data_IF_382361557906
#
_entry.id   IF_382361557906
#
_cell.length_a   1.000
_cell.length_b   1.000
_cell.length_c   1.000
_cell.angle_alpha   90.00
_cell.angle_beta   90.00
_cell.angle_gamma   90.00
#
_symmetry.space_group_name_H-M   'P 1'
#
loop_
_entity.id
_entity.type
_entity.pdbx_description
1 polymer ?
#
# COMPACT_ATOMS: atom_id res chain seq x y z
N UNK A 1 18.47 -20.66 5.70
CA UNK A 1 17.99 -19.67 6.40
C UNK A 1 16.32 -20.15 6.49
N UNK A 2 15.81 -21.15 6.04
CA UNK A 2 14.49 -21.49 6.85
C UNK A 2 14.98 -22.67 7.86
N UNK A 3 16.15 -23.63 7.92
CA UNK A 3 16.63 -24.54 9.40
C UNK A 3 16.64 -23.26 10.86
N UNK A 4 17.00 -21.90 10.27
CA UNK A 4 17.40 -21.21 11.42
C UNK A 4 16.48 -20.45 11.98
N UNK A 5 15.40 -19.90 10.57
CA UNK A 5 14.18 -19.76 11.61
C UNK A 5 12.93 -20.46 12.18
N UNK A 6 13.20 -21.43 11.61
CA UNK A 6 12.70 -22.57 12.29
C UNK A 6 13.42 -23.15 13.88
N UNK A 7 14.67 -23.04 13.92
CA UNK A 7 15.05 -22.94 15.09
C UNK A 7 14.28 -22.47 16.06
N UNK A 8 14.97 -20.88 16.03
CA UNK A 8 14.29 -19.92 16.11
C UNK A 8 12.64 -19.72 16.78
N UNK A 9 11.45 -20.11 15.91
CA UNK A 9 10.62 -20.15 16.83
C UNK A 9 11.10 -21.49 17.29
N UNK A 10 11.47 -22.81 16.98
CA UNK A 10 11.27 -23.61 17.87
C UNK A 10 11.62 -23.34 20.18
N UNK A 11 12.74 -22.74 19.53
CA UNK A 11 13.68 -22.13 20.84
C UNK A 11 12.56 -20.86 21.47
N UNK A 12 11.85 -20.29 20.59
CA UNK A 12 10.86 -19.17 21.60
C UNK A 12 9.78 -20.13 21.95
N UNK A 13 9.07 -20.59 21.58
CA UNK A 13 8.01 -21.78 22.12
C UNK A 13 8.58 -22.44 23.15
N UNK A 14 9.59 -23.04 23.16
CA UNK A 14 10.14 -23.79 24.88
C UNK A 14 10.43 -22.92 25.41
N UNK A 15 10.38 -21.59 25.37
CA UNK A 15 10.19 -20.60 27.08
C UNK A 15 9.04 -19.51 27.20
N UNK A 16 7.93 -20.77 26.07
CA UNK A 16 6.39 -20.48 26.59
C UNK A 16 5.57 -19.24 25.57
N UNK A 17 6.66 -18.29 24.91
CA UNK A 17 6.22 -17.79 23.84
C UNK A 17 5.31 -18.11 22.77
N UNK A 18 4.04 -17.49 22.51
CA UNK A 18 3.58 -18.12 21.48
C UNK A 18 3.70 -17.15 19.91
N UNK A 19 4.63 -17.85 19.13
CA UNK A 19 5.09 -17.11 17.72
C UNK A 19 3.79 -17.28 16.87
N UNK A 20 3.12 -16.37 16.14
CA UNK A 20 1.95 -16.46 15.68
C UNK A 20 2.15 -16.02 14.39
N UNK A 21 3.00 -15.47 13.86
CA UNK A 21 3.25 -14.74 12.63
C UNK A 21 4.79 -14.33 12.26
N UNK A 22 5.50 -14.33 11.44
CA UNK A 22 6.44 -13.99 10.66
C UNK A 22 6.36 -12.86 10.24
N UNK A 23 7.27 -11.25 9.91
CA UNK A 23 7.00 -10.56 9.31
C UNK A 23 8.45 -10.55 8.61
N UNK A 24 8.87 -9.99 7.37
CA UNK A 24 9.87 -9.89 6.78
C UNK A 24 9.07 -8.28 5.08
N UNK A 25 10.65 -7.93 4.51
CA UNK A 25 10.17 -7.43 3.65
C UNK A 25 10.28 -8.34 2.36
N UNK A 26 10.27 -8.00 0.86
CA UNK A 26 9.79 -8.51 -0.01
C UNK A 26 11.30 -8.55 -1.15
N UNK A 27 12.42 -8.91 -0.40
CA UNK A 27 13.31 -8.71 -1.30
C UNK A 27 13.48 -10.43 -1.75
N UNK A 28 14.58 -10.72 -2.37
CA UNK A 28 15.00 -12.13 -3.26
C UNK A 28 14.77 -12.79 -2.36
N UNK A 29 15.95 -12.90 -1.35
CA UNK A 29 16.06 -14.06 -0.28
C UNK A 29 14.99 -14.09 0.62
N UNK A 30 14.06 -13.40 1.04
CA UNK A 30 13.42 -13.37 1.89
C UNK A 30 11.84 -13.95 0.91
N UNK A 31 11.47 -14.04 -0.46
CA UNK A 31 10.79 -14.62 -1.37
C UNK A 31 11.37 -15.91 -0.92
N UNK A 32 12.62 -16.06 -1.09
CA UNK A 32 12.97 -17.68 -1.34
C UNK A 32 13.09 -18.23 0.08
N UNK A 33 12.93 -17.40 0.73
CA UNK A 33 12.52 -18.16 2.02
C UNK A 33 10.91 -18.62 2.36
N UNK A 34 10.43 -17.35 1.80
CA UNK A 34 9.09 -18.08 1.84
C UNK A 34 8.35 -19.10 0.88
N UNK A 35 9.14 -19.39 -0.43
CA UNK A 35 8.89 -20.49 -0.72
C UNK A 35 9.82 -21.94 -0.34
N UNK A 36 10.59 -21.85 0.48
CA UNK A 36 11.03 -22.83 1.28
C UNK A 36 10.39 -23.41 2.08
N UNK A 37 9.62 -22.20 2.85
CA UNK A 37 8.34 -22.76 3.56
C UNK A 37 7.17 -22.73 3.25
N UNK A 38 7.27 -23.33 1.93
CA UNK A 38 5.62 -23.37 0.99
C UNK A 38 4.58 -22.21 1.25
N UNK A 39 4.94 -20.95 1.12
CA UNK A 39 4.07 -19.62 0.83
C UNK A 39 4.32 -19.78 -0.29
N UNK A 40 2.87 -19.80 -1.12
CA UNK A 40 2.49 -19.08 -2.43
C UNK A 40 1.47 -17.89 -2.31
N UNK A 41 1.50 -17.25 -3.05
CA UNK A 41 0.89 -16.02 -3.43
C UNK A 41 0.99 -15.98 -5.13
N UNK A 42 -0.60 -16.46 -6.10
CA UNK A 42 -0.43 -16.35 -7.38
C UNK A 42 -2.07 -15.85 -6.91
N UNK A 43 -2.29 -15.23 -8.53
CA UNK A 43 -3.70 -15.79 -8.84
C UNK A 43 -4.79 -16.33 -8.47
N UNK A 44 -3.89 -17.45 -9.06
CA UNK A 44 -5.10 -18.88 -8.63
C UNK A 44 -4.84 -19.58 -6.92
N UNK A 45 -3.86 -19.04 -6.02
CA UNK A 45 -3.19 -19.63 -5.43
C UNK A 45 -2.52 -18.86 -4.19
N UNK A 46 -3.34 -19.22 -2.94
CA UNK A 46 -2.68 -18.27 -1.82
C UNK A 46 -2.46 -18.82 -0.64
N UNK A 47 -1.56 -19.12 -0.31
CA UNK A 47 -0.95 -19.75 1.07
C UNK A 47 -0.19 -19.12 1.55
N UNK A 48 -0.16 -18.28 2.67
CA UNK A 48 0.00 -17.53 3.26
C UNK A 48 0.36 -17.60 5.11
N UNK A 49 0.89 -19.46 5.39
CA UNK A 49 0.75 -19.71 6.40
C UNK A 49 1.57 -20.82 6.49
N UNK A 50 2.03 -21.74 7.13
CA UNK A 50 2.92 -22.71 6.94
C UNK A 50 2.71 -23.20 8.52
N UNK A 51 2.32 -24.80 8.79
CA UNK A 51 2.16 -25.29 9.83
C UNK A 51 3.66 -25.58 10.74
N UNK A 52 3.82 -25.39 12.09
CA UNK A 52 4.66 -25.52 13.01
C UNK A 52 4.94 -27.34 13.50
N UNK A 53 5.65 -28.33 13.04
CA UNK A 53 5.95 -29.72 12.94
C UNK A 53 5.71 -30.24 13.79
N UNK A 54 5.63 -29.80 15.23
CA UNK A 54 5.41 -30.49 16.66
C UNK A 54 4.19 -30.07 17.34
N UNK A 55 3.40 -29.18 16.87
CA UNK A 55 2.36 -28.40 17.30
C UNK A 55 0.72 -28.27 16.50
N UNK A 56 0.81 -28.56 15.06
CA UNK A 56 -0.02 -28.14 14.14
C UNK A 56 -0.63 -26.83 14.34
N UNK A 57 0.11 -26.14 14.68
CA UNK A 57 0.13 -24.19 14.61
C UNK A 57 0.46 -24.11 13.84
N UNK A 58 -0.28 -23.34 13.00
CA UNK A 58 0.08 -22.20 11.86
C UNK A 58 0.76 -20.74 11.78
N UNK A 59 1.76 -20.65 11.49
CA UNK A 59 2.23 -19.36 11.57
C UNK A 59 2.05 -18.77 10.18
N UNK A 60 1.95 -17.34 10.66
CA UNK A 60 1.58 -16.45 9.25
C UNK A 60 2.75 -16.00 8.45
N UNK A 61 2.76 -15.66 7.28
CA UNK A 61 3.81 -15.03 6.66
C UNK A 61 3.27 -13.44 6.01
N UNK A 62 3.93 -12.75 6.97
CA UNK A 62 3.41 -10.71 6.33
C UNK A 62 4.51 -10.27 5.76
N UNK A 63 4.33 -9.59 4.64
CA UNK A 63 4.82 -8.76 4.18
C UNK A 63 5.29 -7.37 4.71
N UNK A 64 6.30 -6.60 4.82
CA UNK A 64 6.68 -5.26 5.54
C UNK A 64 5.31 -4.40 4.71
N UNK A 65 4.74 -3.98 5.56
CA UNK A 65 3.29 -2.90 5.00
C UNK A 65 4.26 -1.45 4.53
N UNK A 66 4.96 -0.29 5.18
CA UNK A 66 5.83 0.43 4.83
C UNK A 66 6.44 0.47 3.46
N UNK A 67 7.30 -1.23 3.43
CA UNK A 67 8.06 -1.54 1.78
C UNK A 67 6.69 -1.63 1.12
N UNK A 68 5.51 -2.35 1.26
CA UNK A 68 4.63 -2.47 -0.07
C UNK A 68 4.15 -0.57 -0.17
N UNK A 69 3.41 0.14 0.75
CA UNK A 69 3.60 1.39 0.15
C UNK A 69 4.58 2.26 -0.47
N UNK A 70 5.89 2.28 -0.40
CA UNK A 70 6.98 2.74 -1.36
C UNK A 70 6.64 1.97 -2.49
N UNK A 71 6.39 0.49 -2.43
CA UNK A 71 6.33 -0.51 -3.93
C UNK A 71 4.73 0.73 -4.58
N UNK A 72 3.72 0.60 -3.80
CA UNK A 72 2.77 1.57 -4.40
C UNK A 72 3.12 3.22 -5.30
N UNK A 73 3.83 3.59 -4.05
CA UNK A 73 4.47 4.90 -5.02
C UNK A 73 4.82 5.26 -5.92
N UNK A 74 5.66 4.32 -6.39
CA UNK A 74 6.65 3.73 -7.14
C UNK A 74 5.88 3.64 -8.59
N UNK A 75 5.08 2.68 -8.50
CA UNK A 75 4.51 1.75 -9.27
C UNK A 75 3.39 3.70 -9.72
N UNK A 76 2.82 4.13 -9.37
CA UNK A 76 1.84 4.69 -9.74
C UNK A 76 3.05 6.07 -10.15
N UNK A 77 3.94 6.09 -9.65
CA UNK A 77 5.00 7.26 -10.57
C UNK A 77 5.44 6.61 -11.42
N UNK A 78 5.78 5.63 -12.04
CA UNK A 78 6.32 4.71 -13.00
C UNK A 78 5.49 4.46 -14.29
N UNK A 79 3.98 3.91 -13.53
CA UNK A 79 4.14 3.59 -14.70
C UNK A 79 2.19 3.70 -14.47
N UNK A 80 1.44 2.99 -15.43
CA UNK A 80 -0.47 3.10 -15.22
C UNK A 80 -0.66 2.12 -14.93
N UNK A 81 -1.43 1.91 -13.47
CA UNK A 81 -2.20 1.22 -13.06
C UNK A 81 -3.90 0.82 -13.72
N UNK A 82 -4.26 -0.08 -14.17
CA UNK A 82 -5.42 -0.20 -15.16
C UNK A 82 -6.34 -0.86 -13.75
N UNK A 83 -7.54 -0.15 -13.40
CA UNK A 83 -8.88 -0.78 -12.26
C UNK A 83 -9.45 -1.22 -13.06
N UNK A 84 -10.06 -2.68 -12.47
CA UNK A 84 -11.50 -3.23 -13.48
C UNK A 84 -12.61 -2.10 -13.73
N UNK A 85 -13.22 -2.82 -14.78
CA UNK A 85 -14.05 -1.60 -15.25
C UNK A 85 -15.23 -1.71 -14.39
N UNK A 86 -15.87 -2.66 -13.66
CA UNK A 86 -16.91 -2.71 -12.60
C UNK A 86 -16.50 -1.71 -11.84
N UNK A 87 -15.55 -1.43 -10.62
CA UNK A 87 -14.99 -0.41 -10.18
C UNK A 87 -15.03 1.30 -10.86
N UNK A 88 -14.80 1.06 -11.84
CA UNK A 88 -15.17 2.02 -12.79
C UNK A 88 -16.41 2.35 -12.93
N UNK A 89 -17.58 2.06 -13.38
CA UNK A 89 -19.21 2.14 -13.43
C UNK A 89 -19.42 2.08 -11.57
N UNK A 90 -19.03 1.26 -10.91
CA UNK A 90 -19.39 1.34 -9.39
C UNK A 90 -19.12 2.78 -8.67
N UNK A 91 -18.01 3.86 -8.83
CA UNK A 91 -17.75 4.99 -8.93
C UNK A 91 -17.83 5.70 -9.26
N UNK A 92 -18.49 6.30 -10.47
CA UNK A 92 -18.68 6.49 -11.55
C UNK A 92 -17.19 7.14 -11.87
N UNK A 93 -16.01 6.69 -12.18
CA UNK A 93 -14.73 7.53 -12.29
C UNK A 93 -14.86 7.08 -13.94
N UNK A 94 -13.59 8.84 -14.53
CA UNK A 94 -13.98 9.46 -15.64
C UNK A 94 -12.88 8.50 -16.73
N UNK A 95 -11.85 7.10 -15.66
CA UNK A 95 -11.33 6.83 -16.60
C UNK A 95 -10.77 5.67 -15.77
N UNK A 96 -10.35 4.22 -16.51
CA UNK A 96 -9.56 3.15 -15.65
C UNK A 96 -8.34 3.10 -15.31
N UNK A 97 -7.57 4.40 -15.59
CA UNK A 97 -6.26 4.52 -15.37
C UNK A 97 -5.53 5.54 -14.44
N UNK A 98 -5.16 4.92 -13.39
CA UNK A 98 -4.85 5.97 -12.68
C UNK A 98 -3.02 5.48 -12.78
N UNK A 99 -2.66 7.26 -12.67
CA UNK A 99 -1.36 7.34 -13.12
C UNK A 99 -0.91 8.69 -12.30
N UNK A 100 0.45 8.89 -12.12
CA UNK A 100 0.95 9.92 -10.75
C UNK A 100 1.69 10.75 -11.85
N UNK A 101 1.14 11.47 -12.99
CA UNK A 101 1.33 12.07 -14.15
C UNK A 101 0.98 13.55 -14.08
N UNK A 102 -0.94 13.31 -12.95
CA UNK A 102 -1.45 14.65 -12.84
C UNK A 102 -0.43 15.17 -12.16
N UNK A 103 0.00 14.50 -10.96
CA UNK A 103 0.33 15.31 -9.46
C UNK A 103 2.01 15.94 -10.56
N UNK A 104 2.68 15.26 -10.84
CA UNK A 104 3.94 15.80 -11.25
C UNK A 104 3.72 16.60 -12.17
N UNK A 105 2.74 17.18 -13.18
CA UNK A 105 2.36 18.52 -14.01
C UNK A 105 2.29 19.28 -12.98
N UNK A 106 0.68 18.96 -12.02
CA UNK A 106 0.28 19.86 -10.88
C UNK A 106 1.00 20.28 -10.43
N UNK A 107 2.01 19.43 -9.68
CA UNK A 107 3.74 20.17 -9.28
C UNK A 107 4.19 20.98 -9.73
N UNK A 108 5.03 20.58 -10.83
CA UNK A 108 5.39 21.49 -11.77
C UNK A 108 4.72 23.14 -12.00
N UNK A 109 3.53 22.38 -12.54
CA UNK A 109 2.93 24.05 -12.70
C UNK A 109 2.63 25.11 -11.31
N UNK A 110 2.71 24.38 -10.22
CA UNK A 110 2.61 24.98 -9.07
C UNK A 110 3.92 26.28 -9.22
N UNK A 111 5.13 25.06 -9.48
CA UNK A 111 6.59 25.61 -9.13
C UNK A 111 7.08 26.65 -10.21
N UNK A 112 6.43 26.26 -11.63
CA UNK A 112 6.68 27.07 -12.52
C UNK A 112 6.18 28.76 -12.72
N UNK A 113 4.90 28.43 -11.83
CA UNK A 113 4.26 29.81 -11.68
C UNK A 113 4.19 30.69 -10.68
N UNK A 114 5.33 29.89 -9.75
CA UNK A 114 5.66 30.71 -8.17
C UNK A 114 5.29 30.94 -7.41
N UNK A 115 3.92 29.89 -7.29
CA UNK A 115 2.29 30.11 -6.55
C UNK A 115 3.03 30.03 -4.99
N UNK A 116 2.91 30.98 -4.27
CA UNK A 116 3.16 31.42 -3.01
C UNK A 116 1.91 30.12 -2.13
N UNK A 117 0.55 30.17 -2.73
CA UNK A 117 0.02 29.24 -1.89
C UNK A 117 -0.21 28.09 -2.91
N UNK A 118 0.55 26.89 -2.62
CA UNK A 118 0.40 25.76 -3.41
C UNK A 118 -0.74 24.68 -2.96
N UNK A 119 -1.49 23.84 -3.44
CA UNK A 119 -2.37 22.33 -3.08
C UNK A 119 -1.63 21.65 -2.59
N UNK A 120 0.17 21.48 -3.82
CA UNK A 120 0.59 20.15 -2.82
C UNK A 120 1.85 21.19 -2.13
N UNK A 121 1.39 21.87 -1.31
CA UNK A 121 3.07 22.34 -0.03
C UNK A 121 3.48 21.57 0.23
N UNK A 122 2.71 20.12 0.77
CA UNK A 122 3.46 19.36 1.95
C UNK A 122 3.98 18.11 0.39
N UNK A 123 4.57 18.32 -0.46
CA UNK A 123 5.19 17.81 -1.35
C UNK A 123 6.27 18.82 -2.09
N UNK A 124 7.33 18.07 -1.68
CA UNK A 124 8.85 18.29 -1.76
C UNK A 124 9.35 17.92 -3.20
N UNK A 125 10.29 18.46 -3.74
CA UNK A 125 10.92 17.93 -4.87
C UNK A 125 11.25 16.39 -5.04
N UNK A 126 12.14 15.69 -4.19
CA UNK A 126 12.43 14.85 -3.75
C UNK A 126 11.69 13.58 -3.59
N UNK A 127 10.14 14.02 -3.41
CA UNK A 127 8.74 13.37 -3.25
C UNK A 127 8.41 12.88 -4.88
N UNK A 128 8.55 13.82 -5.47
CA UNK A 128 7.99 14.14 -6.84
C UNK A 128 9.14 13.46 -7.73
N UNK A 129 10.02 13.75 -8.09
CA UNK A 129 11.30 13.14 -8.54
C UNK A 129 12.06 12.50 -7.49
N UNK A 130 12.16 11.50 -7.26
CA UNK A 130 13.02 10.89 -6.23
C UNK A 130 14.50 10.14 -6.92
N UNK A 131 15.23 10.58 -6.06
CA UNK A 131 16.65 10.07 -6.15
C UNK A 131 17.31 9.07 -5.46
N UNK A 132 18.03 8.14 -5.39
CA UNK A 132 18.17 6.69 -4.77
C UNK A 132 17.81 6.09 -3.26
N UNK A 133 18.26 7.16 -2.17
CA UNK A 133 17.91 7.49 -0.97
C UNK A 133 16.37 7.83 -0.56
N UNK A 134 15.58 9.04 -1.54
CA UNK A 134 14.76 9.27 -1.41
C UNK A 134 13.63 8.33 -1.63
N UNK A 135 13.69 7.11 -1.93
CA UNK A 135 13.13 6.42 -2.65
C UNK A 135 13.18 5.40 -1.67
N UNK A 136 13.91 5.22 -0.04
CA UNK A 136 13.53 4.61 1.03
C UNK A 136 12.87 4.95 2.06
N UNK A 137 12.68 5.91 1.87
CA UNK A 137 12.18 7.32 3.01
C UNK A 137 10.20 7.13 2.47
N UNK A 138 9.40 6.29 3.33
CA UNK A 138 8.44 5.97 3.89
C UNK A 138 7.37 7.34 3.97
N UNK A 139 8.10 8.26 5.16
CA UNK A 139 7.34 9.55 5.36
C UNK A 139 7.31 9.84 4.15
N UNK A 140 8.19 9.91 2.58
CA UNK A 140 7.67 10.73 1.14
C UNK A 140 6.63 9.56 0.34
N UNK A 141 6.44 8.13 1.04
CA UNK A 141 5.40 7.75 0.37
C UNK A 141 3.97 7.88 1.02
N UNK A 142 3.76 8.25 2.51
CA UNK A 142 2.88 8.78 3.26
C UNK A 142 2.26 9.97 2.73
N UNK A 143 3.49 10.70 2.33
CA UNK A 143 3.00 11.97 1.97
C UNK A 143 2.42 12.43 0.32
N UNK A 144 2.95 11.68 -0.31
CA UNK A 144 2.40 11.57 -1.97
C UNK A 144 1.01 10.77 -1.81
N UNK A 145 1.00 9.31 -0.93
CA UNK A 145 -0.39 8.60 -0.94
C UNK A 145 -1.35 9.12 0.09
N UNK A 146 -1.60 10.39 0.44
CA UNK A 146 -2.51 11.25 1.30
C UNK A 146 -4.05 11.97 0.72
N UNK A 147 -4.69 12.23 1.52
CA UNK A 147 -5.90 12.94 1.24
C UNK A 147 -5.62 14.26 0.71
N UNK A 148 -4.73 14.53 1.31
CA UNK A 148 -3.91 16.04 1.03
C UNK A 148 -4.26 15.90 -0.56
N UNK A 149 -2.99 14.98 -1.27
CA UNK A 149 -2.88 14.83 -2.46
C UNK A 149 -4.53 14.68 -3.29
N UNK A 150 -4.94 14.02 -2.71
CA UNK A 150 -5.97 13.66 -3.55
C UNK A 150 -6.91 15.24 -3.71
N UNK A 151 -7.34 15.57 -2.22
CA UNK A 151 -8.16 16.69 -2.84
C UNK A 151 -7.53 17.92 -3.27
N UNK A 152 -6.42 17.68 -3.15
CA UNK A 152 -5.15 19.03 -4.32
C UNK A 152 -5.73 18.58 -5.96
N UNK A 153 -6.06 17.17 -6.61
CA UNK A 153 -6.16 16.83 -7.35
C UNK A 153 -7.65 16.96 -7.47
N UNK A 154 -8.39 16.84 -6.77
CA UNK A 154 -10.19 17.51 -6.49
C UNK A 154 -10.77 18.71 -7.28
N UNK A 155 -9.97 19.62 -6.52
CA UNK A 155 -10.10 20.87 -6.65
C UNK A 155 -9.31 21.54 -7.64
N UNK A 156 -8.00 20.96 -8.68
CA UNK A 156 -7.73 21.85 -9.38
C UNK A 156 -8.29 21.38 -10.67
N UNK A 157 -8.90 20.03 -10.61
CA UNK A 157 -9.68 19.59 -11.94
C UNK A 157 -11.42 20.71 -11.52
N UNK A 158 -11.45 20.85 -10.47
CA UNK A 158 -13.32 21.84 -10.15
C UNK A 158 -12.88 23.35 -11.11
N UNK A 159 -11.34 23.67 -10.81
CA UNK A 159 -10.59 24.86 -11.13
C UNK A 159 -10.79 24.68 -12.97
N UNK A 160 -10.64 23.68 -13.41
CA UNK A 160 -10.51 23.14 -15.08
C UNK A 160 -8.94 23.57 -15.04
N UNK A 161 -8.16 23.48 -14.11
CA UNK A 161 -6.90 23.36 -14.51
C UNK A 161 -5.55 21.91 -15.06
N UNK A 162 -6.89 21.09 -14.51
CA UNK A 162 -5.92 19.73 -15.08
C UNK A 162 -7.75 18.93 -15.39
N UNK A 163 -7.15 17.60 -16.35
CA UNK A 163 -8.45 17.30 -16.61
C UNK A 163 -9.09 16.14 -15.81
N UNK A 164 -10.05 15.67 -15.93
CA UNK A 164 -11.47 15.89 -15.30
C UNK A 164 -10.91 13.84 -14.75
N UNK A 165 -10.25 13.27 -15.89
CA UNK A 165 -9.40 12.38 -15.33
C UNK A 165 -8.62 12.10 -14.23
N UNK A 166 -7.88 13.11 -14.55
CA UNK A 166 -6.90 13.07 -12.67
C UNK A 166 -7.93 12.40 -11.08
N UNK A 167 -9.26 12.66 -11.63
CA UNK A 167 -10.44 12.30 -10.48
C UNK A 167 -10.17 10.84 -10.07
N UNK A 168 -9.53 9.70 -11.11
CA UNK A 168 -9.94 8.76 -10.90
C UNK A 168 -8.63 8.12 -10.04
N UNK A 169 -7.42 9.31 -10.14
CA UNK A 169 -6.14 9.07 -9.68
C UNK A 169 -5.93 9.05 -7.81
N UNK A 170 -7.58 10.48 -7.86
CA UNK A 170 -7.68 10.95 -7.05
C UNK A 170 -8.30 9.96 -6.09
N UNK A 171 -9.23 8.87 -6.40
CA UNK A 171 -10.15 8.38 -5.94
C UNK A 171 -8.91 6.93 -5.31
N UNK A 172 -8.20 6.49 -5.97
CA UNK A 172 -7.00 5.42 -5.90
C UNK A 172 -6.28 5.49 -5.05
N UNK A 173 -5.49 6.94 -4.84
CA UNK A 173 -5.04 7.68 -3.57
C UNK A 173 -5.53 7.71 -1.97
N UNK A 174 -6.60 7.65 -1.99
CA UNK A 174 -7.80 8.05 -0.72
C UNK A 174 -7.83 6.20 -0.36
N UNK A 175 -8.24 5.45 -1.47
CA UNK A 175 -8.52 3.87 -1.48
C UNK A 175 -7.31 3.51 -0.64
N UNK A 176 -5.84 3.16 -1.09
CA UNK A 176 -4.88 3.48 -1.12
C UNK A 176 -4.72 3.98 0.58
N UNK A 177 -5.20 4.81 0.82
CA UNK A 177 -4.21 5.87 2.30
C UNK A 177 -5.39 4.62 2.93
N UNK A 178 -6.96 4.71 3.00
CA UNK A 178 -8.01 3.71 3.73
C UNK A 178 -7.24 2.25 3.89
N UNK A 179 -6.25 1.71 2.91
CA UNK A 179 -5.74 0.12 3.23
C UNK A 179 -4.84 0.86 4.23
N UNK A 180 -3.95 1.35 3.65
CA UNK A 180 -2.65 2.03 4.95
C UNK A 180 -2.61 1.77 6.31
N UNK A 181 -3.67 3.04 6.33
CA UNK A 181 -4.67 3.27 7.58
C UNK A 181 -4.86 1.97 8.71
N UNK A 182 -5.86 1.04 7.92
CA UNK A 182 -6.16 -0.17 8.48
C UNK A 182 -5.09 -0.89 8.73
N UNK A 183 -4.38 -1.45 8.16
CA UNK A 183 -3.14 -2.45 8.35
C UNK A 183 -2.04 -1.54 9.32
N UNK A 184 -2.04 -0.31 9.16
CA UNK A 184 -0.94 0.43 10.32
C UNK A 184 -2.01 1.15 11.67
N UNK A 185 -2.51 0.20 11.41
CA UNK A 185 -3.44 1.23 13.13
C UNK A 185 -2.57 1.00 13.85
N UNK A 186 -1.99 1.90 14.68
CA UNK A 186 -1.66 1.85 16.41
C UNK A 186 -2.42 1.98 17.19
N UNK A 187 -3.55 2.44 16.83
CA UNK A 187 -4.15 2.79 18.10
C UNK A 187 -5.75 2.08 18.17
N UNK A 188 -6.20 1.40 19.73
CA UNK A 188 -7.09 0.68 19.46
C UNK A 188 -8.30 0.95 18.80
N UNK A 189 -8.94 2.32 19.01
CA UNK A 189 -9.55 2.64 18.45
C UNK A 189 -9.87 2.68 16.61
N UNK A 190 -8.47 2.66 15.93
CA UNK A 190 -8.57 2.59 14.83
C UNK A 190 -8.27 0.94 14.48
N UNK A 191 -7.57 0.00 15.11
CA UNK A 191 -7.54 -1.82 15.63
C UNK A 191 -8.79 -2.25 15.23
N UNK A 192 -8.45 -3.58 14.33
CA UNK A 192 -9.80 -3.92 14.52
C UNK A 192 -9.98 -4.68 15.64
N UNK A 193 -11.76 -4.58 15.99
CA UNK A 193 -12.31 -4.95 16.97
C UNK A 193 -13.54 -5.86 16.84
N UNK A 194 -13.95 -6.25 17.80
CA UNK A 194 -15.43 -7.19 17.55
C UNK A 194 -16.56 -6.82 16.71
N UNK A 195 -16.70 -5.11 16.96
CA UNK A 195 -17.61 -4.50 16.40
C UNK A 195 -17.22 -4.29 14.63
N UNK A 196 -16.24 -3.89 14.65
CA UNK A 196 -15.90 -3.56 13.23
C UNK A 196 -14.89 -4.41 12.31
N UNK A 197 -14.57 -5.54 12.73
CA UNK A 197 -13.89 -6.65 12.29
C UNK A 197 -14.87 -7.06 10.49
N UNK A 198 -16.16 -6.88 10.93
CA UNK A 198 -16.61 -7.56 9.35
C UNK A 198 -16.57 -6.51 8.42
N UNK A 199 -16.95 -5.27 8.87
CA UNK A 199 -16.71 -4.34 7.84
C UNK A 199 -15.15 -3.75 7.61
N UNK A 200 -14.26 -3.96 8.23
CA UNK A 200 -12.76 -3.77 7.98
C UNK A 200 -12.34 -5.08 7.12
N UNK A 201 -12.57 -6.40 7.35
CA UNK A 201 -12.91 -7.47 6.43
C UNK A 201 -13.40 -7.41 4.83
N UNK A 202 -14.64 -7.02 4.87
CA UNK A 202 -15.37 -6.66 3.17
C UNK A 202 -14.64 -5.67 3.06
N UNK A 203 -13.25 -4.49 3.38
CA UNK A 203 -13.20 -3.33 2.99
C UNK A 203 -11.51 -4.26 2.36
N UNK A 204 -11.18 -4.91 3.10
CA UNK A 204 -9.86 -5.93 2.68
C UNK A 204 -10.13 -6.45 2.09
N UNK A 205 -11.26 -7.36 1.87
CA UNK A 205 -11.36 -8.24 0.43
C UNK A 205 -11.51 -7.82 -0.80
N UNK A 206 -12.52 -6.23 -0.85
CA UNK A 206 -12.41 -5.38 -1.60
C UNK A 206 -11.37 -5.17 -2.43
N UNK A 207 -10.55 -4.43 -1.23
CA UNK A 207 -9.07 -4.35 -1.62
C UNK A 207 -8.40 -4.98 -2.41
N UNK A 208 -8.46 -6.28 -2.28
CA UNK A 208 -8.30 -7.15 -2.97
C UNK A 208 -8.52 -7.37 -4.48
N UNK A 209 -9.84 -7.53 -4.30
CA UNK A 209 -10.30 -7.16 -5.68
C UNK A 209 -10.00 -6.63 -7.05
N UNK A 210 -10.05 -5.10 -6.33
CA UNK A 210 -9.24 -4.35 -7.26
C UNK A 210 -7.96 -4.55 -7.62
N UNK A 211 -7.15 -5.13 -6.59
CA UNK A 211 -5.60 -4.53 -7.04
C UNK A 211 -5.24 -6.03 -7.85
N UNK A 212 -5.98 -6.77 -8.00
CA UNK A 212 -5.82 -7.86 -8.79
C UNK A 212 -5.96 -8.30 -10.47
#
# INVERSE_FOLDING_TARGET
MSKFILEIIQATTSIGLNVRSICSDIGSNNKALWSSLGICVSRDQRIISFEEDSSNRHIYVLADIPHLLKNWKSAIQRSQIYLPMEVVQEHDLPTNVVTGKYINDLWNHEMRNKKHLRSLHHLIQEIVTPGHFSKMNVGNAMRYISIKTAGALETVVIQKIIPREALTTAWFLRFLRQWFELINSRRRVASVTRTNVQNKKTFMDYFVSVVE
#
